data_IF_705312871481
#
_entry.id   IF_705312871481
#
_cell.length_a   1.000
_cell.length_b   1.000
_cell.length_c   1.000
_cell.angle_alpha   90.00
_cell.angle_beta   90.00
_cell.angle_gamma   90.00
#
_symmetry.space_group_name_H-M   'P 1'
#
loop_
_entity.id
_entity.type
_entity.pdbx_description
1 polymer ?
#
# COMPACT_ATOMS: atom_id res chain seq x y z
N UNK A 1 -53.26 24.11 26.57
CA UNK A 1 -53.35 22.45 26.16
C UNK A 1 -52.73 21.85 27.35
N UNK A 2 -52.69 20.30 27.74
CA UNK A 2 -52.29 19.89 28.95
C UNK A 2 -51.03 19.10 27.92
N UNK A 3 -49.37 19.53 28.54
CA UNK A 3 -48.54 18.70 28.62
C UNK A 3 -48.15 17.58 28.17
N UNK A 4 -49.09 16.66 29.25
CA UNK A 4 -48.94 15.31 29.34
C UNK A 4 -49.75 14.50 27.99
N UNK A 5 -50.55 15.35 27.82
CA UNK A 5 -51.26 15.12 26.20
C UNK A 5 -50.24 15.62 25.29
N UNK A 6 -49.72 16.38 25.21
CA UNK A 6 -48.54 16.64 24.00
C UNK A 6 -47.12 15.60 24.05
N UNK A 7 -47.01 15.30 25.17
CA UNK A 7 -46.08 14.12 25.11
C UNK A 7 -46.39 12.72 25.33
N UNK A 8 -48.01 12.32 25.18
CA UNK A 8 -48.57 10.93 24.84
C UNK A 8 -48.53 11.16 23.22
N UNK A 9 -49.05 12.40 22.58
CA UNK A 9 -49.19 12.34 20.85
C UNK A 9 -47.96 12.52 20.18
N UNK A 10 -46.77 12.76 20.89
CA UNK A 10 -44.89 12.56 20.42
C UNK A 10 -44.92 11.28 20.47
N UNK A 11 -45.39 10.84 21.74
CA UNK A 11 -45.32 9.18 21.95
C UNK A 11 -45.65 8.09 21.10
N UNK A 12 -47.16 8.52 20.31
CA UNK A 12 -47.68 8.12 19.44
C UNK A 12 -48.61 6.95 20.13
N UNK A 13 -49.22 7.65 21.81
CA UNK A 13 -49.76 6.83 22.13
C UNK A 13 -51.47 7.80 22.44
N UNK A 14 -51.28 8.88 21.90
CA UNK A 14 -52.30 9.32 21.89
C UNK A 14 -53.54 8.81 21.20
N UNK A 15 -55.03 8.86 22.06
CA UNK A 15 -56.25 8.23 21.58
C UNK A 15 -56.87 8.95 19.76
N UNK A 16 -56.99 8.61 19.38
CA UNK A 16 -57.84 9.25 18.07
C UNK A 16 -58.56 11.26 18.47
N UNK A 17 -59.60 10.71 19.34
CA UNK A 17 -60.01 12.27 19.73
C UNK A 17 -59.07 13.13 20.54
N UNK A 18 -57.97 12.52 20.78
CA UNK A 18 -56.91 13.37 21.54
C UNK A 18 -56.15 13.57 20.40
N UNK A 19 -55.58 13.25 19.63
CA UNK A 19 -54.55 13.71 18.13
C UNK A 19 -55.30 14.94 17.82
N UNK A 20 -57.08 14.68 17.81
CA UNK A 20 -57.73 15.86 16.49
C UNK A 20 -58.00 16.97 17.47
N UNK A 21 -58.24 16.52 18.83
CA UNK A 21 -57.87 17.56 19.76
C UNK A 21 -56.52 18.63 20.13
N UNK A 22 -55.50 18.19 20.09
CA UNK A 22 -53.98 18.43 19.61
C UNK A 22 -54.07 19.60 18.17
N UNK A 23 -54.41 19.24 17.17
CA UNK A 23 -54.60 19.24 15.86
C UNK A 23 -54.75 20.87 15.93
N UNK A 24 -56.29 20.14 16.37
CA UNK A 24 -57.16 21.94 16.38
C UNK A 24 -56.65 23.18 16.89
N UNK A 25 -56.37 22.43 18.14
CA UNK A 25 -55.47 23.52 19.14
C UNK A 25 -54.38 24.27 18.35
N UNK A 26 -53.33 23.29 17.54
CA UNK A 26 -52.02 24.03 16.76
C UNK A 26 -52.66 25.03 15.78
N UNK A 27 -53.82 24.32 15.10
CA UNK A 27 -54.50 25.35 14.20
C UNK A 27 -54.99 26.59 14.53
N UNK A 28 -55.45 26.47 15.79
CA UNK A 28 -56.58 27.85 15.95
C UNK A 28 -55.29 29.10 16.42
N UNK A 29 -54.27 29.12 16.57
CA UNK A 29 -53.52 30.61 17.01
C UNK A 29 -51.90 30.15 16.47
N UNK A 30 -51.37 30.93 15.85
CA UNK A 30 -49.64 30.98 15.60
C UNK A 30 -49.10 30.55 16.57
N UNK A 31 -49.52 31.47 18.17
CA UNK A 31 -49.16 31.07 19.50
C UNK A 31 -49.47 29.75 19.71
N UNK A 32 -50.12 29.01 19.64
CA UNK A 32 -50.40 28.00 19.92
C UNK A 32 -49.39 26.85 19.12
N UNK A 33 -48.88 27.04 17.90
CA UNK A 33 -47.91 26.44 16.98
C UNK A 33 -46.64 26.72 17.68
N UNK A 34 -46.31 27.91 17.70
CA UNK A 34 -44.70 28.13 18.65
C UNK A 34 -44.39 27.62 19.75
N UNK A 35 -45.70 27.62 21.05
CA UNK A 35 -45.93 26.60 21.54
C UNK A 35 -44.88 25.31 21.66
N UNK A 36 -46.57 24.71 20.37
CA UNK A 36 -45.78 23.21 20.34
C UNK A 36 -44.90 22.79 20.00
N UNK A 37 -44.14 23.76 18.76
CA UNK A 37 -43.09 23.54 18.29
C UNK A 37 -41.96 23.94 19.29
N UNK A 38 -42.02 24.40 20.32
CA UNK A 38 -40.86 24.58 21.37
C UNK A 38 -40.99 22.95 22.59
N UNK A 39 -42.30 22.50 22.79
CA UNK A 39 -42.33 21.63 23.43
C UNK A 39 -41.57 20.37 22.54
N UNK A 40 -42.32 20.22 21.86
CA UNK A 40 -41.42 19.33 20.29
C UNK A 40 -39.76 18.92 20.38
N UNK A 41 -39.04 20.43 20.32
CA UNK A 41 -37.77 20.52 20.33
C UNK A 41 -37.35 19.91 21.76
N UNK A 42 -37.51 20.15 22.89
CA UNK A 42 -37.65 19.61 24.31
C UNK A 42 -37.58 18.32 24.08
N UNK A 43 -38.84 17.66 23.29
CA UNK A 43 -39.06 16.36 23.96
C UNK A 43 -37.92 15.63 22.91
N UNK A 44 -37.82 16.17 21.20
CA UNK A 44 -36.66 15.56 20.68
C UNK A 44 -35.19 15.52 20.68
N UNK A 45 -34.73 16.58 21.54
CA UNK A 45 -33.70 16.49 22.48
C UNK A 45 -33.21 16.04 23.67
N UNK A 46 -34.74 15.46 24.33
CA UNK A 46 -34.30 14.59 25.82
C UNK A 46 -34.25 12.87 24.96
N UNK A 47 -35.08 12.68 23.48
CA UNK A 47 -34.86 11.21 22.95
C UNK A 47 -33.59 11.45 22.36
N UNK A 48 -32.87 12.13 22.39
CA UNK A 48 -30.97 12.15 21.95
C UNK A 48 -30.44 11.75 23.04
N UNK A 49 -30.60 12.27 24.37
CA UNK A 49 -30.15 12.27 25.15
C UNK A 49 -30.43 11.01 26.08
N UNK A 50 -31.90 10.34 25.94
CA UNK A 50 -32.16 9.43 26.45
C UNK A 50 -31.43 7.99 25.66
N UNK A 51 -31.50 8.38 24.13
CA UNK A 51 -30.84 6.99 23.68
C UNK A 51 -29.49 7.24 23.54
N UNK A 52 -28.68 8.16 24.22
CA UNK A 52 -27.25 8.23 24.43
C UNK A 52 -27.09 7.45 26.01
N UNK A 53 -27.63 7.95 26.63
CA UNK A 53 -27.85 6.66 27.92
C UNK A 53 -28.27 5.68 27.36
N UNK A 54 -29.33 5.12 26.82
CA UNK A 54 -29.25 3.44 26.27
C UNK A 54 -28.27 2.82 25.65
N UNK A 55 -26.78 3.90 24.82
CA UNK A 55 -25.74 3.21 24.31
C UNK A 55 -24.70 2.96 25.39
N UNK A 56 -24.80 4.14 26.78
CA UNK A 56 -24.05 4.23 27.88
C UNK A 56 -23.64 2.79 28.40
N UNK A 57 -23.79 1.40 27.82
CA UNK A 57 -22.94 0.02 28.16
C UNK A 57 -22.57 -0.63 26.88
N UNK A 58 -22.32 0.31 26.03
CA UNK A 58 -21.03 -0.30 25.12
C UNK A 58 -19.84 0.42 25.61
N UNK A 59 -19.24 -1.37 26.38
CA UNK A 59 -17.82 -0.77 26.87
C UNK A 59 -17.09 0.18 25.99
N UNK A 60 -16.56 0.88 26.31
CA UNK A 60 -15.56 1.61 25.67
C UNK A 60 -14.06 0.24 25.38
N UNK A 61 -14.18 -0.32 24.28
CA UNK A 61 -12.75 -1.25 24.28
C UNK A 61 -12.11 0.17 23.57
N UNK A 62 -11.68 0.76 24.24
CA UNK A 62 -10.79 1.66 23.97
C UNK A 62 -9.40 0.72 22.82
N UNK A 63 -9.87 1.12 21.25
CA UNK A 63 -8.37 0.45 20.75
C UNK A 63 -7.07 1.04 21.18
N UNK A 64 -6.90 0.46 22.15
CA UNK A 64 -5.89 1.16 22.89
C UNK A 64 -4.68 1.63 21.87
N UNK A 65 -4.54 3.38 21.79
CA UNK A 65 -3.71 4.20 20.79
C UNK A 65 -2.11 3.04 20.64
N UNK A 66 -2.16 1.92 21.73
CA UNK A 66 -0.97 1.08 21.71
C UNK A 66 -1.27 0.45 20.40
N UNK A 67 -2.45 -0.59 19.95
CA UNK A 67 -2.34 -1.48 19.05
C UNK A 67 -2.85 -0.64 17.83
N UNK A 68 -2.93 0.89 17.68
CA UNK A 68 -2.23 1.47 16.18
C UNK A 68 -0.83 1.42 15.82
N UNK A 69 -0.15 1.98 17.42
CA UNK A 69 1.09 1.91 17.02
C UNK A 69 2.16 1.00 16.74
N UNK A 70 1.78 -0.20 17.62
CA UNK A 70 2.52 -1.53 16.97
C UNK A 70 1.66 -1.81 15.59
N UNK A 71 0.73 -1.47 15.14
CA UNK A 71 0.16 -1.85 13.40
C UNK A 71 1.25 -1.32 12.90
N UNK A 72 1.75 0.19 13.27
CA UNK A 72 2.63 0.91 12.23
C UNK A 72 4.09 0.40 12.11
N UNK A 73 4.28 0.33 13.45
CA UNK A 73 6.00 -0.40 13.48
C UNK A 73 5.95 -1.85 12.53
N UNK A 74 4.98 -2.53 12.69
CA UNK A 74 5.18 -3.70 12.23
C UNK A 74 4.99 -3.46 10.57
N UNK A 75 4.25 -3.00 9.84
CA UNK A 75 4.16 -2.03 8.53
C UNK A 75 6.09 -1.62 8.33
N UNK A 76 6.27 -0.37 9.43
CA UNK A 76 7.34 -0.35 8.82
C UNK A 76 8.36 -0.87 8.81
N UNK A 77 8.57 -2.15 9.68
CA UNK A 77 9.25 -3.10 9.70
C UNK A 77 9.58 -4.21 8.15
N UNK A 78 8.38 -4.18 8.26
CA UNK A 78 8.12 -4.84 6.64
C UNK A 78 8.43 -4.25 5.47
N UNK A 79 8.39 -2.78 5.10
CA UNK A 79 8.58 -1.76 4.62
C UNK A 79 10.37 -1.40 4.57
N UNK A 80 10.75 -1.92 5.73
CA UNK A 80 12.04 -1.87 5.88
C UNK A 80 13.29 -2.94 5.33
N UNK A 81 12.07 -3.89 5.73
CA UNK A 81 12.53 -5.18 5.43
C UNK A 81 12.78 -5.77 4.34
N UNK A 82 11.46 -5.48 3.53
CA UNK A 82 11.22 -5.71 1.91
C UNK A 82 12.00 -4.59 1.30
N UNK A 83 12.33 -3.34 1.57
CA UNK A 83 13.38 -2.95 0.92
C UNK A 83 14.82 -2.99 0.80
N UNK A 84 15.31 -3.00 2.01
CA UNK A 84 16.78 -4.01 2.04
C UNK A 84 16.92 -5.27 1.46
N UNK A 85 15.88 -6.16 1.40
CA UNK A 85 15.29 -7.28 0.86
C UNK A 85 15.54 -7.15 -0.75
N UNK A 86 14.98 -6.44 -1.25
CA UNK A 86 15.39 -5.70 -2.64
C UNK A 86 16.40 -5.63 -2.65
N UNK A 87 17.31 -4.97 -1.84
CA UNK A 87 18.80 -4.36 -2.17
C UNK A 87 20.02 -5.46 -2.65
N UNK A 88 19.21 -6.54 -1.49
CA UNK A 88 20.05 -7.69 -1.36
C UNK A 88 19.80 -8.27 -2.80
N UNK A 89 18.46 -8.36 -3.01
CA UNK A 89 18.09 -9.43 -4.34
C UNK A 89 18.90 -8.59 -5.51
N UNK A 90 19.48 -8.04 -5.56
CA UNK A 90 20.50 -7.34 -6.87
C UNK A 90 21.75 -8.09 -6.91
N UNK A 91 22.38 -8.85 -5.80
CA UNK A 91 23.12 -9.64 -5.85
C UNK A 91 23.08 -10.99 -6.09
N UNK A 92 21.83 -11.45 -6.91
CA UNK A 92 21.37 -12.59 -7.17
C UNK A 92 22.71 -12.68 -8.59
N UNK A 93 24.19 -12.37 -7.92
CA UNK A 93 24.92 -12.96 -9.17
C UNK A 93 24.56 -14.51 -9.68
N UNK A 94 24.17 -14.14 -11.32
CA UNK A 94 23.74 -15.11 -12.16
C UNK A 94 25.08 -15.89 -12.63
N UNK A 95 25.40 -16.88 -11.68
CA UNK A 95 26.26 -17.90 -11.93
C UNK A 95 26.49 -17.80 -13.29
N UNK A 96 27.39 -16.61 -13.65
CA UNK A 96 27.75 -16.91 -15.12
C UNK A 96 28.23 -18.30 -15.45
N UNK A 97 27.12 -18.89 -16.60
CA UNK A 97 27.83 -19.80 -17.46
C UNK A 97 28.93 -19.91 -18.23
N UNK A 98 30.35 -20.24 -17.58
CA UNK A 98 30.97 -19.76 -18.68
C UNK A 98 31.66 -20.74 -19.59
N UNK A 99 31.83 -20.38 -21.18
CA UNK A 99 32.23 -20.72 -22.05
C UNK A 99 33.95 -20.78 -22.31
N UNK A 100 34.53 -21.93 -22.35
CA UNK A 100 35.68 -22.63 -22.89
C UNK A 100 35.66 -22.45 -24.11
N UNK A 101 37.02 -21.93 -24.78
CA UNK A 101 37.14 -21.78 -26.46
C UNK A 101 38.71 -21.99 -26.30
N UNK A 102 39.44 -23.33 -26.97
CA UNK A 102 40.47 -23.52 -27.30
C UNK A 102 41.18 -23.44 -28.64
N UNK A 103 41.69 -23.03 -29.19
CA UNK A 103 42.41 -22.10 -30.85
C UNK A 103 43.29 -23.35 -30.62
N UNK A 104 43.31 -24.51 -31.48
CA UNK A 104 44.71 -25.03 -31.69
C UNK A 104 45.69 -24.46 -32.53
N UNK A 105 46.83 -24.87 -32.39
CA UNK A 105 48.06 -24.42 -33.17
C UNK A 105 47.85 -24.55 -34.81
N UNK A 106 48.69 -23.14 -34.95
CA UNK A 106 48.56 -23.26 -36.45
C UNK A 106 46.80 -21.99 -37.00
N UNK A 107 46.19 -21.99 -36.02
CA UNK A 107 44.80 -21.35 -36.40
C UNK A 107 44.67 -20.22 -35.41
N UNK A 108 44.03 -19.35 -36.05
CA UNK A 108 43.46 -17.60 -35.42
C UNK A 108 41.93 -17.70 -35.58
N UNK A 109 41.06 -17.06 -34.51
CA UNK A 109 39.53 -17.32 -34.96
C UNK A 109 39.53 -15.40 -34.40
N UNK A 110 38.23 -15.22 -34.98
CA UNK A 110 37.33 -14.02 -34.87
C UNK A 110 36.47 -14.64 -34.04
N UNK A 111 35.91 -13.59 -32.70
CA UNK A 111 34.82 -13.82 -31.75
C UNK A 111 34.33 -12.17 -31.56
N UNK A 112 32.79 -12.17 -31.65
CA UNK A 112 32.34 -11.08 -31.07
C UNK A 112 31.22 -11.88 -29.75
N UNK A 113 31.65 -10.61 -28.47
CA UNK A 113 31.12 -10.94 -27.46
C UNK A 113 29.49 -10.20 -27.44
N UNK A 114 29.14 -10.98 -26.08
CA UNK A 114 27.51 -10.05 -26.39
C UNK A 114 27.12 -8.83 -25.86
N UNK A 115 28.95 -8.53 -25.43
CA UNK A 115 28.49 -6.76 -25.30
C UNK A 115 28.91 -6.03 -26.48
N UNK A 116 29.07 -6.78 -28.04
CA UNK A 116 29.68 -6.65 -29.09
C UNK A 116 31.43 -6.31 -28.92
N UNK A 117 32.01 -6.39 -28.21
CA UNK A 117 33.40 -6.68 -28.07
C UNK A 117 33.71 -7.17 -29.04
N UNK A 118 34.96 -6.96 -29.84
CA UNK A 118 35.42 -7.98 -31.05
C UNK A 118 36.66 -8.49 -30.64
N UNK A 119 37.01 -9.80 -30.67
CA UNK A 119 37.92 -10.76 -30.00
C UNK A 119 38.66 -11.29 -31.08
N UNK A 120 40.52 -11.43 -31.50
CA UNK A 120 40.78 -12.07 -32.30
C UNK A 120 42.05 -12.34 -31.40
N UNK A 121 41.62 -13.99 -31.69
CA UNK A 121 42.96 -15.29 -30.51
C UNK A 121 43.74 -15.82 -31.85
N UNK A 122 45.08 -15.68 -31.34
CA UNK A 122 45.79 -16.98 -32.11
C UNK A 122 45.79 -17.84 -31.69
N UNK A 123 46.83 -18.26 -32.14
CA UNK A 123 47.16 -20.05 -32.15
C UNK A 123 47.63 -20.49 -30.73
N UNK A 124 47.11 -21.56 -30.50
CA UNK A 124 47.68 -22.17 -28.99
C UNK A 124 47.34 -21.18 -27.68
N UNK A 125 45.90 -20.46 -28.11
CA UNK A 125 44.79 -20.05 -27.21
C UNK A 125 44.21 -20.44 -26.49
N UNK A 126 43.67 -20.44 -24.96
CA UNK A 126 42.32 -20.37 -24.13
C UNK A 126 41.46 -20.02 -23.69
N UNK A 127 40.83 -18.93 -24.30
CA UNK A 127 39.90 -18.00 -23.87
C UNK A 127 38.78 -18.41 -23.31
N UNK A 128 38.00 -18.20 -22.32
CA UNK A 128 37.54 -18.16 -21.17
C UNK A 128 35.98 -17.02 -21.09
N UNK A 129 35.29 -16.95 -21.21
CA UNK A 129 33.82 -15.89 -21.30
C UNK A 129 32.38 -16.55 -20.88
N UNK A 130 32.15 -15.17 -20.57
CA UNK A 130 30.23 -15.28 -19.75
C UNK A 130 29.42 -15.29 -21.09
N UNK A 131 28.49 -16.17 -21.38
CA UNK A 131 27.37 -15.94 -22.52
C UNK A 131 26.72 -14.74 -22.10
N UNK A 132 26.65 -14.08 -20.66
CA UNK A 132 25.96 -12.74 -20.50
C UNK A 132 27.20 -11.84 -19.59
N UNK A 133 27.60 -11.09 -19.94
CA UNK A 133 28.15 -10.02 -18.49
C UNK A 133 27.63 -9.95 -17.60
N UNK A 134 27.98 -9.41 -16.14
CA UNK A 134 27.18 -8.98 -15.03
C UNK A 134 26.77 -7.41 -15.12
N UNK A 135 26.02 -7.52 -14.52
CA UNK A 135 25.95 -6.09 -14.49
C UNK A 135 26.93 -4.56 -14.13
N UNK A 136 27.79 -5.62 -13.36
CA UNK A 136 28.92 -4.23 -12.77
C UNK A 136 30.21 -4.59 -13.25
N UNK A 137 30.58 -5.89 -13.95
CA UNK A 137 31.87 -5.94 -14.66
C UNK A 137 31.62 -6.71 -16.04
N UNK A 138 32.89 -6.81 -16.95
CA UNK A 138 33.04 -7.74 -18.18
C UNK A 138 34.26 -8.30 -18.02
N UNK A 139 34.43 -9.67 -17.32
CA UNK A 139 35.35 -10.16 -17.15
C UNK A 139 35.28 -10.81 -18.03
N UNK A 140 37.02 -11.11 -18.95
CA UNK A 140 37.28 -12.52 -19.48
C UNK A 140 38.51 -13.01 -18.80
N UNK A 141 38.33 -14.52 -19.46
CA UNK A 141 40.13 -15.01 -19.12
C UNK A 141 40.67 -15.72 -20.09
N UNK A 142 42.38 -15.04 -20.10
CA UNK A 142 42.53 -15.55 -21.59
C UNK A 142 44.28 -16.21 -21.05
N UNK A 143 44.36 -17.31 -21.36
CA UNK A 143 45.83 -18.05 -21.59
C UNK A 143 46.71 -17.70 -22.86
N UNK A 144 47.12 -17.12 -23.30
CA UNK A 144 48.16 -17.08 -24.81
C UNK A 144 47.64 -15.48 -25.35
N UNK A 145 46.98 -15.77 -26.99
CA UNK A 145 47.48 -14.02 -26.85
C UNK A 145 46.51 -14.26 -27.69
N UNK A 146 45.96 -12.79 -27.01
CA UNK A 146 44.52 -12.11 -28.31
C UNK A 146 44.71 -10.71 -28.33
N UNK A 147 43.84 -10.00 -29.38
CA UNK A 147 43.60 -8.77 -29.59
C UNK A 147 42.22 -8.30 -29.34
N UNK A 148 41.60 -7.44 -28.50
CA UNK A 148 40.79 -7.13 -28.01
C UNK A 148 40.37 -5.22 -28.65
N UNK A 149 39.22 -5.41 -29.49
CA UNK A 149 38.49 -4.06 -29.77
C UNK A 149 37.58 -4.21 -28.96
N UNK A 150 37.62 -3.27 -27.67
CA UNK A 150 36.77 -3.23 -26.65
C UNK A 150 35.47 -2.62 -27.10
N UNK A 151 34.04 -2.85 -27.06
CA UNK A 151 32.94 -1.80 -27.09
C UNK A 151 32.88 -0.75 -25.99
N UNK A 152 32.94 0.50 -26.34
CA UNK A 152 33.15 1.58 -25.26
C UNK A 152 31.86 1.67 -24.25
N UNK A 153 31.95 0.99 -23.07
CA UNK A 153 31.12 1.36 -21.59
C UNK A 153 31.79 1.76 -20.70
N UNK A 154 31.69 3.20 -20.09
CA UNK A 154 32.05 3.96 -19.25
C UNK A 154 31.36 3.32 -17.69
N UNK A 155 29.94 2.59 -17.94
CA UNK A 155 29.26 2.34 -16.81
C UNK A 155 29.88 1.04 -16.57
N UNK A 156 30.37 0.07 -17.08
CA UNK A 156 30.61 -1.33 -17.10
C UNK A 156 32.52 -1.61 -17.65
N UNK A 157 33.32 -1.53 -16.77
CA UNK A 157 34.52 -1.66 -16.92
C UNK A 157 34.67 -3.27 -18.02
N UNK A 158 36.14 -3.26 -18.84
CA UNK A 158 36.53 -4.61 -19.38
C UNK A 158 37.79 -4.85 -18.52
#
# INVERSE_FOLDING_TARGET
MNKELLCRFFEGTATLEEEQQVRQWVEESEDNRALFMRERKIYDALLLVSSQSSLENKKEVGTSLWMVSTAVAVFLLLLVSGLYWMRIRDERNFAAQYHTLQVPAGQRMKLILADNTNVWLNANTVFRYPSTFSKKDRTVYLEGEAYFEVSKNKEKPF
#
